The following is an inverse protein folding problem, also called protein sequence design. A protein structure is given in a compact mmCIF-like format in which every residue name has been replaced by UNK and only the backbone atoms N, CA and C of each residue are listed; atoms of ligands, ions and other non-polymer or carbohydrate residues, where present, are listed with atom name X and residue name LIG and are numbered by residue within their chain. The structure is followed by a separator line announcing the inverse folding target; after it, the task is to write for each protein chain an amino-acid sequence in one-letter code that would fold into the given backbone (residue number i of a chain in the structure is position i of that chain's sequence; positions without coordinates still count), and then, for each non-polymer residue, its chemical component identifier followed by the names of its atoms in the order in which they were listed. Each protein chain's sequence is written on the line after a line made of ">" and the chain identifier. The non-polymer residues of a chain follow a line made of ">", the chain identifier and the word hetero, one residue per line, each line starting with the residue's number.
data_IF_070268301351
#
_entry.id   IF_070268301351
#
_cell.length_a   1.000
_cell.length_b   1.000
_cell.length_c   1.000
_cell.angle_alpha   90.00
_cell.angle_beta   90.00
_cell.angle_gamma   90.00
#
_symmetry.space_group_name_H-M   'P 1'
#
loop_
_entity.id
_entity.type
_entity.pdbx_description
1 polymer ?
#
# COMPACT_ATOMS: atom_id res chain seq x y z
N UNK A 1 -14.86 -16.91 14.13
CA UNK A 1 -15.48 -16.26 13.11
C UNK A 1 -16.43 -15.31 13.89
N UNK A 2 -15.77 -13.65 13.67
CA UNK A 2 -16.05 -12.59 13.74
C UNK A 2 -14.98 -11.80 13.03
N UNK A 3 -16.17 -11.22 11.65
CA UNK A 3 -15.55 -10.58 10.74
C UNK A 3 -16.28 -9.47 10.46
N UNK A 4 -17.35 -9.59 10.83
CA UNK A 4 -19.08 -8.87 10.75
C UNK A 4 -19.03 -7.70 11.12
N UNK A 5 -18.25 -7.32 12.03
CA UNK A 5 -18.31 -6.29 13.17
C UNK A 5 -16.98 -5.09 12.82
N UNK A 6 -16.14 -4.88 12.00
CA UNK A 6 -14.76 -4.17 11.78
C UNK A 6 -15.34 -3.18 10.73
N UNK A 7 -14.99 -1.86 10.68
CA UNK A 7 -15.44 -1.05 10.15
C UNK A 7 -14.64 -0.85 8.69
N UNK A 8 -15.45 -1.09 7.55
CA UNK A 8 -14.65 -0.88 6.34
C UNK A 8 -14.00 0.17 5.98
N UNK A 9 -12.77 0.53 6.05
CA UNK A 9 -11.94 1.76 5.35
C UNK A 9 -11.99 2.17 4.10
N UNK A 10 -12.59 2.95 3.61
CA UNK A 10 -12.59 3.25 2.21
C UNK A 10 -11.41 3.23 1.34
N UNK A 11 -10.42 3.59 1.85
CA UNK A 11 -9.09 3.87 0.94
C UNK A 11 -8.32 2.19 0.88
N UNK A 12 -8.28 1.48 2.32
CA UNK A 12 -7.80 0.13 2.05
C UNK A 12 -8.52 -0.64 1.43
N UNK A 13 -9.97 -0.85 1.66
CA UNK A 13 -10.71 -1.82 1.41
C UNK A 13 -11.25 -1.43 0.12
N UNK A 14 -11.99 -0.24 0.23
CA UNK A 14 -13.01 -0.29 -1.27
C UNK A 14 -12.10 0.35 -2.45
N UNK A 15 -11.65 1.23 -2.21
CA UNK A 15 -10.89 1.72 -2.83
C UNK A 15 -10.21 0.61 -4.68
N UNK A 16 -9.19 0.08 -3.35
CA UNK A 16 -8.18 -0.96 -4.62
C UNK A 16 -9.29 -1.88 -5.39
N UNK A 17 -10.48 -1.80 -4.92
CA UNK A 17 -11.45 -3.03 -5.69
C UNK A 17 -11.78 -1.80 -6.86
N UNK A 18 -12.36 -1.11 -6.37
CA UNK A 18 -12.91 0.08 -7.36
C UNK A 18 -11.95 0.52 -8.53
N UNK A 19 -10.76 0.84 -8.31
CA UNK A 19 -9.60 1.13 -8.97
C UNK A 19 -9.16 -0.10 -10.06
N UNK A 20 -9.55 -1.39 -9.49
CA UNK A 20 -9.16 -2.74 -10.25
C UNK A 20 -9.83 -2.99 -11.12
N UNK A 21 -11.25 -2.97 -10.58
CA UNK A 21 -12.76 -3.56 -11.18
C UNK A 21 -13.44 -2.52 -12.15
N UNK A 22 -13.48 -1.47 -11.62
CA UNK A 22 -14.40 -0.38 -12.55
C UNK A 22 -13.76 1.04 -12.64
N UNK A 23 -12.64 1.85 -12.38
CA UNK A 23 -11.84 2.93 -12.65
C UNK A 23 -11.96 2.97 -14.34
N UNK A 24 -11.03 1.94 -15.02
CA UNK A 24 -11.13 1.72 -16.71
C UNK A 24 -12.34 2.01 -17.10
N UNK A 25 -13.46 1.58 -17.03
CA UNK A 25 -15.46 1.86 -17.62
C UNK A 25 -15.73 3.60 -17.10
N UNK A 26 -15.21 3.45 -15.32
CA UNK A 26 -16.37 4.19 -14.89
C UNK A 26 -15.21 5.47 -14.06
N UNK A 27 -14.24 5.76 -14.55
CA UNK A 27 -12.83 6.76 -14.22
C UNK A 27 -12.60 8.07 -14.56
N UNK A 28 -11.15 8.48 -14.45
CA UNK A 28 -11.10 9.77 -15.08
C UNK A 28 -10.42 9.99 -16.00
N UNK A 29 -10.59 8.42 -17.37
CA UNK A 29 -10.57 8.51 -18.84
C UNK A 29 -11.83 8.68 -19.61
N UNK A 30 -11.95 10.19 -20.14
CA UNK A 30 -13.50 10.00 -21.14
C UNK A 30 -12.97 9.00 -22.30
N UNK A 31 -12.12 8.78 -22.25
CA UNK A 31 -12.02 7.90 -23.86
C UNK A 31 -12.99 6.30 -23.43
N UNK A 32 -12.72 5.94 -22.28
CA UNK A 32 -13.14 4.37 -22.20
C UNK A 32 -14.77 4.90 -20.93
N UNK A 33 -14.71 5.95 -20.85
CA UNK A 33 -16.33 6.37 -20.04
C UNK A 33 -17.40 5.91 -20.34
N UNK A 34 -17.74 4.97 -19.68
CA UNK A 34 -19.66 4.16 -20.26
C UNK A 34 -20.45 5.40 -18.71
N UNK A 35 -21.72 5.39 -19.37
CA UNK A 35 -23.03 6.34 -18.77
C UNK A 35 -22.23 7.23 -17.81
N UNK A 36 -21.27 8.22 -18.10
CA UNK A 36 -20.75 9.15 -17.86
C UNK A 36 -20.67 9.33 -16.62
N UNK A 37 -20.54 8.30 -16.04
CA UNK A 37 -19.93 7.61 -14.09
C UNK A 37 -18.72 7.92 -13.62
N UNK A 38 -18.77 8.76 -12.64
CA UNK A 38 -17.26 9.04 -12.14
C UNK A 38 -17.33 8.05 -10.61
N UNK A 39 -16.78 6.84 -10.72
CA UNK A 39 -16.80 6.15 -9.36
C UNK A 39 -15.07 6.54 -8.67
N UNK A 40 -14.62 7.37 -8.97
CA UNK A 40 -13.01 7.88 -8.69
C UNK A 40 -13.66 9.19 -7.73
N UNK A 41 -14.73 10.16 -8.30
CA UNK A 41 -15.27 11.14 -7.54
C UNK A 41 -16.29 10.77 -6.78
N UNK A 42 -16.39 11.59 -5.61
CA UNK A 42 -17.94 11.26 -4.91
C UNK A 42 -19.01 12.20 -5.52
N UNK A 43 -18.70 13.45 -5.67
CA UNK A 43 -20.09 14.15 -6.28
C UNK A 43 -19.18 13.69 -7.69
N UNK A 44 -20.14 13.91 -8.81
CA UNK A 44 -20.12 14.25 -9.92
C UNK A 44 -19.35 15.97 -10.38
N UNK A 45 -19.81 16.26 -12.22
CA UNK A 45 -19.74 17.59 -12.44
C UNK A 45 -21.06 17.83 -13.32
N UNK A 46 -21.17 19.13 -14.41
CA UNK A 46 -21.89 19.60 -14.84
C UNK A 46 -21.95 18.51 -15.48
N UNK A 47 -21.28 17.43 -16.52
CA UNK A 47 -21.15 16.73 -17.37
C UNK A 47 -21.49 15.10 -16.98
N UNK A 48 -21.31 14.61 -15.73
CA UNK A 48 -21.03 13.72 -15.49
C UNK A 48 -21.12 12.99 -13.96
N UNK A 49 -22.08 11.87 -13.73
CA UNK A 49 -22.68 11.62 -12.68
C UNK A 49 -21.29 11.19 -11.56
N UNK A 50 -21.41 11.49 -10.19
CA UNK A 50 -20.54 11.02 -9.07
C UNK A 50 -21.10 9.36 -8.23
N UNK A 51 -20.19 9.10 -7.77
CA UNK A 51 -20.46 7.69 -7.00
C UNK A 51 -21.74 8.34 -5.90
N UNK A 52 -21.95 9.50 -5.30
CA UNK A 52 -23.13 9.78 -4.65
C UNK A 52 -24.33 9.69 -5.61
N UNK A 53 -24.53 9.41 -6.94
CA UNK A 53 -25.78 9.23 -7.81
C UNK A 53 -26.08 7.50 -8.00
N UNK A 54 -24.93 6.78 -7.85
CA UNK A 54 -25.47 5.52 -7.53
C UNK A 54 -25.45 4.93 -6.64
N UNK A 55 -24.94 5.35 -5.26
CA UNK A 55 -24.43 4.79 -3.96
C UNK A 55 -25.67 5.03 -3.08
N UNK A 56 -26.25 5.03 -2.69
CA UNK A 56 -27.17 5.61 -1.41
C UNK A 56 -26.87 4.82 0.11
N UNK A 57 -26.14 5.96 0.47
CA UNK A 57 -25.20 5.40 1.79
C UNK A 57 -26.74 4.70 2.88
N UNK A 58 -26.18 3.99 3.43
CA UNK A 58 -26.76 2.58 4.41
C UNK A 58 -27.63 2.22 4.00
N UNK A 59 -28.05 1.99 2.31
CA UNK A 59 -29.43 1.95 1.77
C UNK A 59 -28.87 0.71 0.79
N UNK A 60 -29.00 -0.57 0.80
CA UNK A 60 -28.19 -1.73 -0.18
C UNK A 60 -28.98 -1.59 -1.37
N UNK A 61 -30.43 -1.68 -1.20
CA UNK A 61 -31.73 -1.66 -2.20
C UNK A 61 -31.55 -0.61 -3.17
N UNK A 62 -30.84 0.64 -2.34
CA UNK A 62 -31.68 1.43 -3.07
C UNK A 62 -30.14 1.79 -3.70
N UNK A 63 -29.38 1.06 -3.72
CA UNK A 63 -28.01 1.42 -4.34
C UNK A 63 -27.79 0.75 -5.41
N UNK A 64 -27.98 1.57 -6.63
CA UNK A 64 -27.50 1.05 -8.72
C UNK A 64 -26.69 0.00 -8.21
N UNK A 65 -24.88 0.77 -7.50
CA UNK A 65 -23.73 -0.37 -7.81
C UNK A 65 -23.80 -1.51 -6.84
N UNK A 66 -24.70 -1.46 -6.07
CA UNK A 66 -25.23 -3.15 -5.40
C UNK A 66 -26.03 -3.97 -6.66
N UNK A 67 -27.04 -3.56 -7.17
CA UNK A 67 -27.87 -3.83 -8.09
C UNK A 67 -27.03 -4.44 -8.79
N UNK A 68 -25.94 -3.87 -9.91
CA UNK A 68 -25.13 -4.16 -10.88
C UNK A 68 -24.20 -5.34 -10.39
N UNK A 69 -23.44 -5.23 -9.27
CA UNK A 69 -22.30 -6.42 -8.85
C UNK A 69 -22.88 -7.34 -8.42
N UNK A 70 -24.47 -7.44 -8.14
CA UNK A 70 -25.25 -8.94 -7.57
C UNK A 70 -26.50 -9.15 -8.61
N UNK A 71 -26.46 -8.51 -9.95
CA UNK A 71 -26.97 -9.03 -11.05
C UNK A 71 -26.95 -10.37 -11.68
N UNK A 72 -27.70 -11.25 -11.73
CA UNK A 72 -27.93 -12.67 -12.55
C UNK A 72 -27.91 -12.24 -14.26
N UNK A 73 -28.52 -11.18 -14.12
CA UNK A 73 -28.51 -11.20 -16.09
C UNK A 73 -27.08 -10.75 -16.39
N UNK A 74 -26.54 -11.70 -17.23
CA UNK A 74 -25.05 -10.84 -17.53
C UNK A 74 -24.58 -9.83 -18.52
N UNK A 75 -25.94 -9.13 -19.39
CA UNK A 75 -25.77 -8.03 -19.95
C UNK A 75 -25.88 -6.72 -18.74
N UNK A 76 -26.50 -6.89 -17.53
CA UNK A 76 -26.54 -5.98 -16.66
C UNK A 76 -25.55 -5.94 -15.61
N UNK A 77 -24.89 -7.17 -15.10
CA UNK A 77 -23.61 -7.70 -14.53
C UNK A 77 -22.46 -6.34 -14.27
N UNK A 78 -21.87 -6.04 -13.38
CA UNK A 78 -20.67 -5.18 -13.75
C UNK A 78 -19.48 -5.60 -12.67
N UNK A 79 -18.27 -6.09 -13.20
CA UNK A 79 -18.25 -6.01 -14.47
C UNK A 79 -18.34 -6.08 -15.61
N UNK A 80 -18.45 -5.86 -16.76
CA UNK A 80 -19.21 -6.74 -18.12
C UNK A 80 -18.05 -7.85 -18.29
N UNK A 81 -18.69 -8.95 -18.86
CA UNK A 81 -17.87 -10.15 -19.00
C UNK A 81 -16.56 -10.17 -20.05
N UNK A 82 -16.83 -9.11 -21.20
CA UNK A 82 -15.90 -8.84 -22.14
C UNK A 82 -14.49 -7.82 -21.64
N UNK A 83 -14.52 -7.54 -20.21
CA UNK A 83 -13.80 -6.98 -19.67
C UNK A 83 -12.68 -7.39 -19.13
N UNK A 84 -13.11 -8.92 -18.76
CA UNK A 84 -11.73 -10.10 -18.48
C UNK A 84 -11.97 -9.48 -16.90
N UNK A 85 -12.89 -8.81 -16.17
CA UNK A 85 -12.76 -8.89 -14.93
C UNK A 85 -13.96 -9.19 -13.92
N UNK A 86 -13.83 -9.72 -12.60
CA UNK A 86 -15.01 -10.01 -11.66
C UNK A 86 -14.69 -9.75 -10.56
N UNK A 87 -15.59 -9.57 -9.87
CA UNK A 87 -15.84 -9.71 -8.19
C UNK A 87 -15.81 -10.82 -7.81
N UNK A 88 -15.06 -10.86 -6.76
CA UNK A 88 -15.10 -12.46 -6.11
C UNK A 88 -16.34 -12.11 -4.30
N UNK A 89 -16.73 -13.14 -4.45
CA UNK A 89 -18.00 -12.65 -3.00
C UNK A 89 -17.44 -11.88 -1.73
N UNK A 90 -16.12 -12.20 -1.32
CA UNK A 90 -15.13 -11.10 -0.26
C UNK A 90 -15.65 -9.51 -0.94
N UNK A 91 -14.93 -9.45 -2.25
CA UNK A 91 -15.06 -8.00 -2.81
C UNK A 91 -16.60 -7.38 -2.56
N UNK A 92 -17.24 -8.42 -3.07
CA UNK A 92 -19.11 -8.06 -3.39
C UNK A 92 -19.17 -7.80 -1.94
N UNK A 93 -19.08 -8.51 -0.38
CA UNK A 93 -19.67 -8.44 0.46
C UNK A 93 -18.61 -6.51 1.32
N UNK A 94 -17.66 -6.84 0.47
CA UNK A 94 -16.88 -5.57 1.85
C UNK A 94 -17.42 -4.23 0.90
N UNK A 95 -17.98 -4.06 -0.46
CA UNK A 95 -18.66 -3.01 -1.52
C UNK A 95 -19.99 -2.92 -0.08
N UNK A 96 -20.70 -4.00 -0.11
CA UNK A 96 -21.89 -4.04 0.65
C UNK A 96 -21.97 -3.42 2.03
N UNK A 97 -20.91 -4.13 2.79
CA UNK A 97 -20.66 -3.47 3.98
C UNK A 97 -20.19 -2.36 4.44
N UNK A 98 -19.49 -1.49 3.41
CA UNK A 98 -18.82 -0.29 3.06
C UNK A 98 -20.07 0.70 3.10
N UNK A 99 -20.83 0.03 1.98
CA UNK A 99 -22.40 1.16 1.72
C UNK A 99 -23.53 0.97 3.08
N UNK A 100 -23.72 -0.21 3.25
CA UNK A 100 -24.44 -0.32 4.34
C UNK A 100 -24.12 0.29 6.02
N UNK A 101 -22.73 0.35 6.21
CA UNK A 101 -21.70 1.71 7.21
C UNK A 101 -22.23 2.57 6.65
N UNK A 102 -22.39 3.37 5.82
CA UNK A 102 -23.00 5.29 5.43
C UNK A 102 -22.02 5.76 4.49
N UNK A 103 -21.57 4.25 3.58
CA UNK A 103 -20.12 4.73 2.11
C UNK A 103 -19.51 5.71 2.20
N UNK A 104 -19.06 5.95 3.13
CA UNK A 104 -18.00 7.18 3.91
C UNK A 104 -17.03 7.54 2.39
N UNK A 105 -16.90 7.83 1.92
CA UNK A 105 -16.51 8.31 0.73
C UNK A 105 -14.75 9.23 1.20
N UNK A 106 -13.82 8.99 1.05
CA UNK A 106 -12.13 9.29 1.28
C UNK A 106 -11.69 9.84 -0.09
N UNK A 107 -11.40 11.15 -0.04
CA UNK A 107 -10.47 11.71 -1.35
C UNK A 107 -8.46 10.68 -1.37
N UNK A 108 -8.58 10.85 -2.23
CA UNK A 108 -6.76 10.63 -2.79
C UNK A 108 -6.06 10.54 -1.42
N UNK A 109 -5.40 9.97 -1.50
CA UNK A 109 -4.54 9.66 0.31
C UNK A 109 -3.12 11.23 -0.28
N UNK A 110 -3.04 11.08 -1.26
CA UNK A 110 -2.28 12.84 -1.47
C UNK A 110 -2.59 13.94 -1.25
N UNK A 111 -3.93 13.67 -1.40
CA UNK A 111 -4.56 15.10 -1.31
C UNK A 111 -4.84 15.19 0.14
N UNK A 112 -4.96 14.32 1.05
CA UNK A 112 -5.21 14.56 2.93
C UNK A 112 -3.78 14.38 3.20
N UNK A 113 -4.02 15.57 4.34
CA UNK A 113 -2.96 15.97 5.09
C UNK A 113 -2.85 14.71 6.11
N UNK A 114 -1.40 14.23 6.48
CA UNK A 114 -1.09 12.82 6.69
C UNK A 114 -0.93 13.47 8.43
N UNK A 115 -1.90 12.69 9.76
CA UNK A 115 -2.12 12.83 10.66
C UNK A 115 -1.12 12.04 11.30
N UNK A 116 -0.29 12.44 12.48
CA UNK A 116 0.63 11.43 13.29
C UNK A 116 -0.33 10.70 13.96
N UNK A 117 -0.13 9.01 13.70
CA UNK A 117 -1.22 8.08 14.36
C UNK A 117 -0.43 7.91 15.88
N UNK A 118 -1.03 7.50 17.01
CA UNK A 118 -0.71 6.97 18.29
C UNK A 118 -0.05 5.94 17.89
N UNK A 119 1.57 5.67 18.70
CA UNK A 119 1.99 4.82 18.19
C UNK A 119 1.71 3.63 19.73
N UNK A 120 1.44 2.10 18.49
CA UNK A 120 1.30 1.14 19.48
C UNK A 120 2.13 0.88 21.04
N UNK A 121 1.43 0.47 22.05
CA UNK A 121 1.93 0.24 23.25
C UNK A 121 2.39 -0.70 23.48
N UNK A 122 3.39 -1.41 23.40
CA UNK A 122 3.93 -3.04 23.60
C UNK A 122 4.23 -2.95 24.80
N UNK A 123 3.77 -4.05 25.76
CA UNK A 123 4.68 -4.50 26.85
C UNK A 123 6.10 -4.68 26.86
N UNK A 124 6.52 -5.24 25.87
CA UNK A 124 8.41 -5.43 25.69
C UNK A 124 8.71 -4.51 25.05
N UNK A 125 9.14 -3.53 25.26
CA UNK A 125 9.51 -2.28 25.26
C UNK A 125 11.05 -2.50 24.67
N UNK A 126 12.19 -3.51 25.21
CA UNK A 126 13.34 -3.32 24.86
C UNK A 126 13.76 -3.91 23.24
N UNK A 127 12.53 -4.01 22.66
CA UNK A 127 13.21 -4.23 21.60
C UNK A 127 12.55 -3.08 20.13
N UNK A 128 12.05 -2.01 21.40
CA UNK A 128 11.34 -1.17 20.14
C UNK A 128 12.60 0.26 20.15
N UNK A 129 13.07 0.89 19.14
CA UNK A 129 14.33 1.58 19.17
C UNK A 129 13.25 2.70 18.25
N UNK A 130 12.42 2.66 17.69
CA UNK A 130 12.09 3.69 17.37
C UNK A 130 10.38 3.47 16.92
N UNK A 131 9.49 4.59 16.55
CA UNK A 131 8.06 4.20 16.37
C UNK A 131 7.61 3.41 15.36
N UNK A 132 8.35 3.14 14.31
CA UNK A 132 8.09 2.37 13.07
C UNK A 132 8.32 0.63 13.87
N UNK A 133 9.04 0.31 14.54
CA UNK A 133 9.47 -1.00 15.30
C UNK A 133 8.19 -1.56 16.26
N UNK A 134 7.65 -0.58 16.83
CA UNK A 134 6.07 -0.84 17.61
C UNK A 134 5.20 -1.22 16.69
N UNK A 135 4.94 -0.89 15.61
CA UNK A 135 4.11 -0.95 14.23
C UNK A 135 4.54 -1.79 13.80
N UNK A 136 5.58 -2.77 13.80
CA UNK A 136 6.05 -4.21 12.95
C UNK A 136 5.46 -4.80 13.96
N UNK A 137 6.09 -4.92 15.31
CA UNK A 137 6.10 -5.56 16.19
C UNK A 137 4.50 -5.70 16.94
N UNK A 138 3.60 -4.82 16.82
CA UNK A 138 2.25 -5.33 17.23
C UNK A 138 1.52 -5.79 15.71
N UNK A 139 2.03 -5.74 14.44
CA UNK A 139 1.36 -6.47 13.95
C UNK A 139 1.92 -8.08 13.59
N UNK A 140 3.30 -7.78 14.39
CA UNK A 140 4.14 -9.42 14.15
C UNK A 140 3.19 -10.29 15.27
N UNK A 141 3.12 -9.14 17.11
CA UNK A 141 2.27 -10.09 17.64
C UNK A 141 0.82 -10.45 17.47
N UNK A 142 0.22 -9.51 16.46
CA UNK A 142 -1.26 -9.86 16.44
C UNK A 142 -1.40 -11.37 15.38
N UNK A 143 -0.45 -11.32 14.64
CA UNK A 143 -0.37 -13.11 13.61
C UNK A 143 0.46 -13.96 14.47
N UNK A 144 0.94 -13.80 15.37
CA UNK A 144 1.24 -14.68 16.07
C UNK A 144 2.95 -15.03 15.59
N UNK A 145 3.53 -13.84 14.80
CA UNK A 145 4.80 -14.67 14.33
C UNK A 145 6.19 -13.13 15.48
N UNK A 146 7.19 -14.37 15.20
CA UNK A 146 8.29 -13.26 16.03
C UNK A 146 9.53 -12.59 14.81
N UNK A 147 10.50 -11.42 15.14
CA UNK A 147 11.28 -11.29 13.98
C UNK A 147 11.95 -12.09 14.25
N UNK A 148 13.20 -12.28 12.73
CA UNK A 148 13.62 -13.25 12.68
C UNK A 148 14.82 -12.84 13.43
N UNK A 149 16.37 -13.72 13.54
CA UNK A 149 17.47 -12.84 14.44
C UNK A 149 18.34 -11.96 13.73
N UNK A 150 18.54 -10.91 14.05
CA UNK A 150 19.65 -9.83 13.22
C UNK A 150 20.84 -10.49 12.64
N UNK A 151 20.74 -10.36 11.62
CA UNK A 151 21.95 -10.80 9.81
C UNK A 151 23.76 -10.59 10.94
N UNK A 152 24.57 -11.40 10.06
CA UNK A 152 25.80 -11.33 11.19
C UNK A 152 26.30 -9.79 10.06
N UNK A 153 27.23 -9.12 10.73
CA UNK A 153 27.55 -7.75 10.31
C UNK A 153 27.99 -7.66 9.12
N UNK A 154 28.84 -9.04 8.65
CA UNK A 154 29.19 -8.67 6.97
C UNK A 154 28.32 -9.06 6.24
N UNK A 155 27.01 -9.75 6.59
CA UNK A 155 26.03 -10.27 5.92
C UNK A 155 24.96 -8.92 5.56
N UNK A 156 25.20 -7.83 6.66
CA UNK A 156 24.77 -6.81 6.40
C UNK A 156 25.33 -5.98 5.45
N UNK A 157 26.65 -5.41 5.94
CA UNK A 157 27.51 -4.68 5.11
C UNK A 157 27.04 -4.96 3.18
N UNK A 158 27.56 -6.87 3.52
CA UNK A 158 26.89 -6.83 2.01
C UNK A 158 25.90 -6.39 1.00
N UNK A 159 24.97 -6.98 1.70
CA UNK A 159 23.41 -6.43 1.64
C UNK A 159 23.27 -4.91 1.41
N UNK A 160 23.66 -4.07 2.24
CA UNK A 160 23.78 -2.53 2.28
C UNK A 160 24.38 -2.52 0.78
N UNK A 161 26.03 -2.78 0.70
CA UNK A 161 26.34 -2.65 -0.44
C UNK A 161 25.95 -2.71 -1.84
N UNK A 162 25.49 -3.98 -1.71
CA UNK A 162 24.59 -4.11 -3.39
C UNK A 162 23.30 -3.69 -3.71
N UNK A 163 22.95 -3.00 -2.50
CA UNK A 163 21.67 -2.54 -2.72
C UNK A 163 21.68 -0.69 -2.46
N UNK A 164 23.17 -0.36 -2.56
CA UNK A 164 23.47 1.25 -2.83
C UNK A 164 24.06 1.06 -4.11
N UNK A 165 24.79 0.33 -3.74
CA UNK A 165 26.17 1.05 -4.73
C UNK A 165 26.13 -0.30 -5.81
N UNK A 166 25.82 -1.57 -5.60
CA UNK A 166 25.37 -2.89 -6.70
C UNK A 166 26.98 -3.60 -6.83
N UNK A 167 27.86 -3.50 -5.96
CA UNK A 167 28.66 -3.89 -6.07
C UNK A 167 29.48 -4.17 -4.62
N UNK A 168 29.49 -5.27 -4.28
CA UNK A 168 29.75 -6.22 -3.26
C UNK A 168 31.36 -5.31 -2.40
N UNK A 169 31.28 -4.91 -1.17
CA UNK A 169 32.48 -4.54 -0.61
C UNK A 169 33.66 -5.48 -0.80
N UNK A 170 34.74 -4.37 -0.67
CA UNK A 170 35.98 -5.31 -0.82
C UNK A 170 36.36 -5.72 0.70
N UNK A 171 37.34 -6.66 1.09
CA UNK A 171 38.14 -7.79 1.70
C UNK A 171 38.98 -6.27 2.85
N UNK A 172 38.97 -5.46 2.57
CA UNK A 172 39.54 -4.43 3.19
C UNK A 172 38.20 -3.91 4.13
N UNK A 173 37.25 -3.00 3.17
CA UNK A 173 35.80 -2.43 3.79
C UNK A 173 35.14 -3.48 4.75
N UNK A 174 35.41 -5.00 4.04
CA UNK A 174 34.71 -5.57 5.48
C UNK A 174 35.54 -5.39 6.95
N UNK A 175 36.54 -5.47 6.86
CA UNK A 175 37.50 -5.89 7.62
C UNK A 175 37.42 -4.73 8.76
N UNK A 176 37.60 -3.48 7.50
CA UNK A 176 37.56 -2.21 8.90
C UNK A 176 35.68 -1.94 9.14
N UNK A 177 34.82 -2.70 8.49
CA UNK A 177 33.46 -2.84 9.15
C UNK A 177 33.87 -3.13 10.32
N UNK A 178 34.21 -4.96 10.50
CA UNK A 178 34.13 -5.41 11.75
C UNK A 178 34.68 -4.33 13.08
N UNK A 179 36.15 -3.84 12.45
CA UNK A 179 36.86 -3.32 13.68
C UNK A 179 35.66 -1.97 14.04
N UNK A 180 34.98 -1.36 13.18
CA UNK A 180 34.03 -0.32 13.42
C UNK A 180 32.98 -1.01 14.30
N UNK A 181 32.52 -2.09 13.94
CA UNK A 181 31.42 -2.73 15.06
C UNK A 181 31.83 -3.43 16.24
N UNK A 182 33.03 -3.73 16.57
CA UNK A 182 33.56 -3.64 17.56
C UNK A 182 33.70 -2.91 18.62
N UNK A 183 34.10 -1.38 18.16
CA UNK A 183 34.51 -0.36 18.71
C UNK A 183 33.50 0.75 18.82
N UNK A 184 32.44 0.71 18.11
CA UNK A 184 31.31 1.47 18.14
C UNK A 184 29.89 0.66 18.27
N UNK A 185 29.59 -0.31 18.34
CA UNK A 185 28.44 -0.89 17.96
C UNK A 185 27.87 -1.00 16.79
N UNK A 186 27.27 -2.18 16.48
CA UNK A 186 26.86 -2.10 15.11
C UNK A 186 25.65 -1.26 14.40
N UNK A 187 24.85 -0.90 15.30
CA UNK A 187 23.88 0.69 14.73
C UNK A 187 24.89 1.76 13.97
N UNK A 188 25.93 1.76 14.97
CA UNK A 188 26.57 3.36 14.84
C UNK A 188 27.58 3.10 13.64
N UNK A 189 28.10 1.92 13.49
CA UNK A 189 29.03 1.04 12.15
C UNK A 189 28.03 1.37 11.20
N UNK A 190 26.53 1.01 11.39
CA UNK A 190 26.11 0.11 10.00
C UNK A 190 25.29 1.77 9.72
N UNK A 191 25.54 2.65 10.27
CA UNK A 191 25.03 4.23 9.99
C UNK A 191 26.18 5.07 9.50
N UNK A 192 27.20 4.75 9.63
CA UNK A 192 28.68 5.48 8.90
C UNK A 192 28.55 4.53 7.64
N UNK A 193 28.30 3.27 7.56
CA UNK A 193 28.50 2.51 6.53
C UNK A 193 27.32 2.14 5.15
N UNK A 194 26.15 3.16 5.65
CA UNK A 194 25.31 4.04 4.85
C UNK A 194 25.64 5.48 4.04
N UNK A 195 25.93 6.12 5.07
CA UNK A 195 27.14 7.39 4.77
C UNK A 195 27.53 7.62 3.95
N UNK A 196 28.96 6.65 4.12
CA UNK A 196 30.17 6.44 3.40
C UNK A 196 29.36 5.51 1.51
N UNK A 197 28.88 4.99 1.37
CA UNK A 197 28.44 4.18 0.43
C UNK A 197 27.18 5.52 0.27
N UNK A 198 26.02 6.00 0.77
CA UNK A 198 25.21 7.10 -0.36
C UNK A 198 26.52 8.22 -1.08
N UNK A 199 27.61 8.55 -0.32
CA UNK A 199 28.22 9.73 -0.68
C UNK A 199 29.33 8.81 -1.69
N UNK A 200 29.33 7.62 -1.89
CA UNK A 200 29.85 7.10 -3.07
C UNK A 200 29.30 7.35 -4.70
N UNK A 201 30.65 7.82 -5.69
CA UNK A 201 29.80 7.85 -6.96
C UNK A 201 29.20 6.83 -7.54
N UNK A 202 29.56 5.43 -6.93
CA UNK A 202 28.67 4.29 -7.32
C UNK A 202 27.36 4.00 -6.99
N UNK A 203 26.92 5.27 -6.36
CA UNK A 203 25.34 5.50 -5.88
C UNK A 203 24.86 6.30 -6.44
N UNK A 204 25.54 6.80 -7.75
CA UNK A 204 24.83 7.73 -8.66
C UNK A 204 24.82 7.10 -10.04
N UNK A 205 25.59 6.29 -10.54
CA UNK A 205 25.73 5.17 -11.41
C UNK A 205 24.88 4.28 -11.05
N UNK A 206 24.14 3.84 -10.09
CA UNK A 206 23.82 2.53 -10.17
C UNK A 206 21.79 3.49 -10.01
N UNK A 207 22.02 3.80 -9.59
CA UNK A 207 20.54 4.85 -9.86
C UNK A 207 20.11 5.21 -11.14
N UNK A 208 20.97 5.78 -11.31
CA UNK A 208 21.11 6.58 -12.83
C UNK A 208 20.74 5.34 -14.04
N UNK A 209 21.42 4.04 -13.61
CA UNK A 209 20.80 3.35 -14.83
C UNK A 209 19.67 2.80 -14.79
N UNK A 210 19.01 2.75 -13.45
CA UNK A 210 17.21 2.75 -14.02
C UNK A 210 16.16 3.75 -15.33
N UNK A 211 17.10 4.88 -14.62
CA UNK A 211 16.39 5.46 -15.72
C UNK A 211 17.15 5.66 -17.35
N UNK A 212 18.38 5.31 -17.55
CA UNK A 212 18.93 5.21 -18.48
C UNK A 212 18.52 3.75 -19.53
N UNK A 213 17.98 2.81 -18.68
CA UNK A 213 17.35 1.82 -19.23
C UNK A 213 15.51 2.38 -19.65
N UNK A 214 14.87 2.85 -18.71
CA UNK A 214 13.70 3.21 -19.11
C UNK A 214 13.64 3.87 -20.16
N UNK A 215 15.11 5.06 -20.99
CA UNK A 215 14.79 5.64 -21.88
C UNK A 215 15.53 5.17 -23.04
N UNK A 216 15.50 4.07 -23.39
CA UNK A 216 15.92 3.56 -24.31
C UNK A 216 14.43 2.71 -25.28
#
# INVERSE_FOLDING_TARGET
>A
MAFADQPVDFTRDVRPILADKCFHCHGPDPTSREASLRLDLWEGDDENMGASDVITPGELDGSELVARITAEDADLRMPPAESGKSLSSEEIDTLRRWIAQGAEYKPHWAFVAPQRPEVPKLADAPTVRNPIDAFVLARLQQAGLKPSPPAEPTTLLRRLSLDLIGLPPTPEEVDAFRADVEQHGLNDAYRRAVERLLASPHFGERWGRVWLDAAR
#
